data_IF_822497943835
#
_entry.id   IF_822497943835
#
_cell.length_a   1.000
_cell.length_b   1.000
_cell.length_c   1.000
_cell.angle_alpha   90.00
_cell.angle_beta   90.00
_cell.angle_gamma   90.00
#
_symmetry.space_group_name_H-M   'P 1'
#
loop_
_entity.id
_entity.type
_entity.pdbx_description
1 polymer ?
#
# COMPACT_ATOMS: atom_id res chain seq x y z
N UNK A 1 -10.04 8.39 6.48
CA UNK A 1 -9.07 10.62 7.36
C UNK A 1 -10.06 11.50 6.27
N UNK A 2 -10.74 12.62 6.58
CA UNK A 2 -11.35 13.45 5.81
C UNK A 2 -11.65 13.93 4.76
N UNK A 3 -10.06 14.60 4.43
CA UNK A 3 -9.61 15.26 3.74
C UNK A 3 -8.98 13.64 2.44
N UNK A 4 -9.01 12.50 2.21
CA UNK A 4 -8.66 11.52 1.75
C UNK A 4 -9.52 10.04 2.06
N UNK A 5 -11.01 10.22 1.55
CA UNK A 5 -11.54 9.28 2.44
C UNK A 5 -11.11 7.62 1.31
N UNK A 6 -10.66 7.85 0.29
CA UNK A 6 -10.01 6.11 -0.15
C UNK A 6 -8.65 5.75 0.76
N UNK A 7 -8.34 6.50 1.35
CA UNK A 7 -7.14 6.40 2.19
C UNK A 7 -7.66 5.89 3.81
N UNK A 8 -7.63 4.43 3.41
CA UNK A 8 -8.32 3.78 4.52
C UNK A 8 -7.09 2.77 5.39
N UNK A 9 -6.02 3.21 6.23
CA UNK A 9 -5.29 2.71 7.12
C UNK A 9 -4.10 1.80 6.04
N UNK A 10 -4.15 0.69 6.49
CA UNK A 10 -3.68 -0.16 5.10
C UNK A 10 -4.57 -0.25 4.11
N UNK A 11 -4.39 -0.45 3.03
CA UNK A 11 -5.07 -0.55 1.55
C UNK A 11 -3.96 -1.16 0.26
N UNK A 12 -4.65 -1.92 -0.58
CA UNK A 12 -4.11 -2.33 -2.14
C UNK A 12 -4.67 -1.25 -3.11
N UNK A 13 -4.16 -0.42 -3.89
CA UNK A 13 -5.25 0.07 -5.08
C UNK A 13 -4.39 0.18 -6.23
N UNK A 14 -4.69 0.75 -7.20
CA UNK A 14 -3.86 1.41 -8.60
C UNK A 14 -4.54 2.09 -9.07
N UNK A 15 -4.43 3.35 -9.49
CA UNK A 15 -4.88 4.36 -10.61
C UNK A 15 -5.38 4.42 -11.83
N UNK A 16 -4.59 3.26 -12.28
CA UNK A 16 -5.05 2.79 -13.77
C UNK A 16 -4.63 1.01 -14.16
N UNK A 17 -5.92 0.66 -13.96
CA UNK A 17 -5.71 -1.03 -14.56
C UNK A 17 -6.31 -1.11 -15.86
N UNK A 18 -5.78 -1.35 -17.13
CA UNK A 18 -6.34 -1.09 -18.21
C UNK A 18 -7.28 0.41 -18.30
N UNK A 19 -7.00 1.22 -17.83
CA UNK A 19 -8.27 2.41 -17.85
C UNK A 19 -8.85 2.67 -16.73
N UNK A 20 -8.90 1.88 -15.91
CA UNK A 20 -10.12 1.61 -14.52
C UNK A 20 -9.27 2.01 -13.49
N UNK A 21 -9.68 3.28 -12.74
CA UNK A 21 -8.87 3.98 -11.50
C UNK A 21 -9.32 2.95 -10.64
N UNK A 22 -8.62 2.37 -9.94
CA UNK A 22 -8.96 1.64 -8.19
C UNK A 22 -7.94 1.97 -7.19
N UNK A 23 -7.74 3.10 -7.64
CA UNK A 23 -7.01 4.08 -6.15
C UNK A 23 -7.91 5.17 -5.32
N UNK A 24 -9.02 5.94 -6.43
CA UNK A 24 -9.75 6.87 -6.12
C UNK A 24 -11.20 6.25 -5.95
N UNK A 25 -11.98 7.12 -5.20
CA UNK A 25 -13.31 6.98 -4.96
C UNK A 25 -14.10 8.33 -5.82
N UNK A 26 -13.43 8.33 -6.63
CA UNK A 26 -14.06 9.11 -7.90
C UNK A 26 -15.66 8.69 -8.92
N UNK A 27 -16.40 9.73 -9.32
CA UNK A 27 -17.61 9.26 -9.92
C UNK A 27 -16.87 8.51 -11.68
N UNK A 28 -17.08 6.95 -11.64
CA UNK A 28 -16.39 6.30 -12.64
C UNK A 28 -15.35 5.57 -11.85
N UNK A 29 -14.74 5.27 -10.90
CA UNK A 29 -14.03 4.76 -10.55
C UNK A 29 -14.37 2.63 -10.73
N UNK A 30 -13.51 2.17 -10.71
CA UNK A 30 -13.21 0.67 -10.51
C UNK A 30 -13.55 0.27 -8.36
N UNK A 31 -14.16 -1.36 -8.26
CA UNK A 31 -13.61 -1.24 -7.38
C UNK A 31 -13.58 -2.62 -6.89
N UNK A 32 -12.99 -3.23 -5.61
CA UNK A 32 -12.34 -4.16 -4.97
C UNK A 32 -13.69 -5.24 -3.97
N UNK A 33 -13.75 -6.40 -4.42
CA UNK A 33 -14.96 -6.91 -3.56
C UNK A 33 -14.44 -8.46 -3.27
N UNK A 34 -14.46 -8.24 -1.67
CA UNK A 34 -14.44 -10.02 -1.60
C UNK A 34 -15.19 -11.02 -1.62
N UNK A 35 -14.41 -11.69 -2.25
CA UNK A 35 -15.14 -12.62 -2.23
C UNK A 35 -15.27 -14.40 -1.69
N UNK A 36 -14.05 -14.50 -0.42
CA UNK A 36 -14.41 -15.17 0.22
C UNK A 36 -13.21 -15.67 0.69
N UNK A 37 -12.65 -15.99 2.22
CA UNK A 37 -11.62 -16.77 2.69
C UNK A 37 -11.07 -18.03 1.57
N UNK A 38 -9.67 -18.22 1.16
CA UNK A 38 -9.08 -19.21 1.06
C UNK A 38 -8.77 -19.79 2.05
N UNK A 39 -8.00 -19.18 3.06
CA UNK A 39 -7.57 -20.01 4.59
C UNK A 39 -8.17 -18.75 5.32
N UNK A 40 -7.91 -19.38 6.86
CA UNK A 40 -7.67 -18.52 8.24
C UNK A 40 -6.81 -19.59 9.44
N UNK A 41 -5.43 -19.18 9.45
CA UNK A 41 -4.97 -20.27 10.66
C UNK A 41 -4.73 -18.96 11.41
N UNK A 42 -4.33 -19.53 12.88
CA UNK A 42 -4.01 -19.06 14.51
C UNK A 42 -3.40 -19.83 14.86
N UNK A 43 -2.20 -19.13 15.42
CA UNK A 43 -1.28 -19.68 16.63
C UNK A 43 -0.68 -19.13 17.61
N UNK A 44 0.11 -19.90 18.29
CA UNK A 44 0.93 -18.81 18.88
C UNK A 44 2.58 -18.01 18.48
N UNK A 45 2.33 -18.38 17.35
CA UNK A 45 3.72 -17.74 16.46
C UNK A 45 3.19 -16.56 15.51
N UNK A 46 2.14 -16.83 14.79
CA UNK A 46 1.52 -16.37 14.00
C UNK A 46 0.11 -16.46 13.53
N UNK A 47 -1.11 -15.46 13.05
CA UNK A 47 -2.05 -15.68 12.49
C UNK A 47 -1.78 -14.86 11.36
N UNK A 48 -2.99 -16.16 10.27
CA UNK A 48 -2.83 -15.93 8.77
C UNK A 48 -4.11 -15.41 7.87
N UNK A 49 -4.28 -14.93 7.45
CA UNK A 49 -5.51 -14.80 6.92
C UNK A 49 -5.36 -14.78 5.08
N UNK A 50 -5.87 -15.53 3.62
CA UNK A 50 -6.08 -15.61 2.58
C UNK A 50 -7.11 -14.72 2.41
N UNK A 51 -7.27 -14.22 1.71
CA UNK A 51 -8.52 -13.43 1.30
C UNK A 51 -8.78 -13.50 -0.52
N UNK A 52 -9.48 -14.22 -1.12
CA UNK A 52 -10.09 -13.90 -2.70
C UNK A 52 -10.59 -12.61 -2.69
N UNK A 53 -10.26 -11.53 -3.46
CA UNK A 53 -10.73 -11.08 -4.40
C UNK A 53 -10.73 -10.72 -5.52
N UNK A 54 -11.98 -9.60 -6.03
CA UNK A 54 -12.23 -9.42 -7.37
C UNK A 54 -12.05 -7.82 -7.56
N UNK A 55 -11.06 -7.60 -8.85
CA UNK A 55 -11.02 -6.20 -8.88
C UNK A 55 -12.17 -6.04 -10.34
N UNK A 56 -12.97 -4.94 -10.18
CA UNK A 56 -14.12 -4.61 -11.01
C UNK A 56 -13.70 -3.44 -11.76
N UNK A 57 -14.36 -2.78 -12.70
CA UNK A 57 -14.75 -1.61 -13.43
C UNK A 57 -16.17 -1.45 -12.62
N UNK A 58 -16.05 0.01 -12.26
CA UNK A 58 -17.81 1.43 -12.24
C UNK A 58 -19.01 0.17 -12.77
N UNK A 59 -18.95 -1.08 -13.95
CA UNK A 59 -19.78 -1.46 -14.51
C UNK A 59 -20.15 -2.57 -14.07
N UNK A 60 -19.51 -2.96 -12.93
CA UNK A 60 -18.81 -4.52 -12.25
C UNK A 60 -18.64 -5.45 -13.08
N UNK A 61 -17.84 -5.68 -14.53
CA UNK A 61 -17.26 -6.10 -15.39
C UNK A 61 -15.86 -6.70 -14.09
N UNK A 62 -15.41 -7.98 -13.96
CA UNK A 62 -14.42 -8.20 -13.54
C UNK A 62 -13.49 -8.37 -14.40
N UNK A 63 -12.31 -7.53 -13.85
CA UNK A 63 -11.27 -7.39 -14.57
C UNK A 63 -9.89 -8.53 -14.38
N UNK A 64 -9.80 -8.69 -12.94
CA UNK A 64 -8.94 -9.42 -12.54
C UNK A 64 -8.90 -10.42 -11.56
N UNK A 65 -8.38 -11.13 -10.77
CA UNK A 65 -8.57 -11.28 -9.35
C UNK A 65 -7.40 -11.15 -8.59
N UNK A 66 -7.26 -11.32 -7.22
CA UNK A 66 -6.57 -10.98 -6.48
C UNK A 66 -6.08 -12.16 -5.25
N UNK A 67 -5.16 -12.59 -4.92
CA UNK A 67 -5.20 -13.26 -3.75
C UNK A 67 -4.29 -12.76 -2.53
N UNK A 68 -4.88 -11.97 -1.45
CA UNK A 68 -4.19 -11.39 -0.86
C UNK A 68 -4.15 -12.06 0.76
N UNK A 69 -2.67 -11.88 1.30
CA UNK A 69 -2.05 -12.98 2.46
C UNK A 69 -1.69 -11.68 3.29
N UNK A 70 -2.38 -11.75 4.89
CA UNK A 70 -1.97 -11.36 5.70
C UNK A 70 -1.26 -12.22 6.45
N UNK A 71 -0.28 -11.86 7.25
CA UNK A 71 0.40 -13.17 8.03
C UNK A 71 0.66 -11.91 9.17
N UNK A 72 0.38 -12.46 10.53
CA UNK A 72 0.26 -11.05 11.57
C UNK A 72 0.95 -11.76 13.01
N UNK A 73 2.25 -11.72 12.88
CA UNK A 73 3.74 -12.27 13.86
C UNK A 73 3.41 -11.87 15.44
N UNK A 74 3.27 -12.96 16.32
CA UNK A 74 3.01 -12.77 18.04
C UNK A 74 4.42 -11.98 17.97
N UNK A 75 4.78 -10.86 18.23
CA UNK A 75 5.70 -10.09 18.67
C UNK A 75 6.24 -9.68 19.99
N UNK A 76 7.35 -10.07 20.92
CA UNK A 76 7.22 -9.19 22.11
C UNK A 76 7.41 -7.51 22.18
N UNK A 77 7.40 -6.98 23.41
CA UNK A 77 6.84 -5.51 23.66
C UNK A 77 5.84 -4.69 22.18
N UNK A 78 6.39 -3.48 21.96
CA UNK A 78 5.41 -2.50 21.23
C UNK A 78 5.46 -2.95 19.36
N UNK A 79 6.26 -3.86 19.15
CA UNK A 79 6.47 -4.40 17.59
C UNK A 79 5.15 -4.74 17.17
N UNK A 80 4.56 -4.82 16.22
CA UNK A 80 4.38 -5.41 15.43
C UNK A 80 4.61 -5.52 14.42
N UNK A 81 4.74 -7.13 13.42
CA UNK A 81 5.03 -7.57 12.41
C UNK A 81 4.20 -7.70 11.67
N UNK A 82 4.06 -7.69 10.46
CA UNK A 82 3.20 -8.24 9.57
C UNK A 82 3.68 -8.38 7.87
N UNK A 83 3.25 -9.39 7.32
CA UNK A 83 3.95 -9.59 5.89
C UNK A 83 2.49 -9.57 5.13
N UNK A 84 2.54 -8.67 3.67
CA UNK A 84 1.67 -8.85 3.57
C UNK A 84 1.69 -8.85 1.66
N UNK A 85 1.60 -9.96 1.17
CA UNK A 85 1.54 -10.54 0.14
C UNK A 85 0.57 -10.69 -0.94
N UNK A 86 0.49 -9.88 -1.94
CA UNK A 86 -0.39 -9.45 -3.50
C UNK A 86 -0.38 -10.41 -4.59
N UNK A 87 -0.87 -11.57 -4.86
CA UNK A 87 -0.63 -12.52 -5.90
C UNK A 87 -2.22 -11.85 -6.73
N UNK A 88 -1.96 -11.06 -8.05
CA UNK A 88 -2.28 -10.99 -9.03
C UNK A 88 -2.76 -11.83 -10.04
N UNK A 89 -3.80 -12.28 -10.53
CA UNK A 89 -4.26 -13.20 -11.47
C UNK A 89 -5.16 -12.55 -12.47
N UNK A 90 -4.39 -12.87 -13.65
CA UNK A 90 -5.36 -12.05 -15.10
C UNK A 90 -6.47 -13.02 -15.79
N UNK A 91 -7.00 -13.16 -15.10
CA UNK A 91 -8.35 -14.25 -15.64
C UNK A 91 -9.26 -14.08 -16.32
N UNK A 92 -9.53 -12.50 -16.80
CA UNK A 92 -9.96 -11.96 -17.45
C UNK A 92 -9.58 -11.34 -19.11
N UNK A 93 -7.81 -11.92 -19.13
CA UNK A 93 -7.70 -11.19 -20.03
C UNK A 93 -6.48 -10.87 -19.67
N UNK A 94 -5.49 -10.13 -20.83
CA UNK A 94 -4.56 -9.17 -20.32
C UNK A 94 -4.62 -7.59 -19.56
N UNK A 95 -4.33 -7.35 -18.66
CA UNK A 95 -4.66 -5.84 -17.56
C UNK A 95 -2.91 -5.21 -18.01
N UNK A 96 -3.11 -4.14 -18.19
CA UNK A 96 -2.36 -3.15 -18.11
C UNK A 96 -1.57 -2.33 -17.06
N UNK A 97 -1.07 -2.31 -16.07
CA UNK A 97 -0.72 -1.30 -15.04
C UNK A 97 -0.11 -0.33 -15.39
N UNK A 98 -0.96 0.90 -16.26
CA UNK A 98 -0.40 2.10 -16.75
C UNK A 98 0.30 3.00 -15.76
N UNK A 99 1.33 4.04 -16.41
CA UNK A 99 1.87 4.94 -15.45
C UNK A 99 1.34 5.51 -14.82
N UNK A 100 1.18 5.50 -13.44
CA UNK A 100 0.69 6.96 -12.64
C UNK A 100 1.31 6.88 -11.52
N UNK A 101 1.61 7.72 -10.75
CA UNK A 101 1.52 8.45 -9.50
C UNK A 101 0.63 7.63 -8.51
N UNK A 102 -0.60 7.82 -8.92
CA UNK A 102 -1.92 7.53 -7.68
C UNK A 102 -1.92 5.71 -8.08
N UNK A 103 -1.30 5.35 -7.06
CA UNK A 103 -1.07 3.75 -6.86
C UNK A 103 -0.10 3.63 -6.17
N UNK A 104 -0.25 2.27 -5.07
CA UNK A 104 0.72 1.09 -4.24
C UNK A 104 -0.06 0.28 -4.83
N UNK A 105 0.68 -0.85 -4.62
CA UNK A 105 0.11 -2.22 -4.63
C UNK A 105 -0.18 -2.46 -2.81
N UNK A 106 0.94 -1.65 -2.28
CA UNK A 106 0.57 -1.38 -0.88
C UNK A 106 0.77 -0.26 -0.44
N UNK A 107 -0.34 0.72 0.12
CA UNK A 107 -0.42 1.64 0.49
C UNK A 107 -0.66 1.87 2.18
N UNK A 108 0.25 2.88 2.79
CA UNK A 108 -0.85 3.24 4.15
C UNK A 108 -0.45 4.36 4.72
N UNK A 109 -2.18 4.84 5.34
CA UNK A 109 -1.61 6.15 6.31
C UNK A 109 -1.95 5.90 7.23
N UNK A 110 -0.73 7.15 7.75
CA UNK A 110 -0.46 7.18 8.87
C UNK A 110 -1.56 7.80 10.10
N UNK A 111 -1.31 8.06 10.81
CA UNK A 111 -2.74 8.80 12.12
C UNK A 111 -1.97 10.46 11.30
N UNK A 112 -3.11 11.55 11.74
CA UNK A 112 -3.23 12.63 11.55
C UNK A 112 -2.03 13.52 12.71
N UNK A 113 -1.87 12.69 13.43
CA UNK A 113 -0.85 13.61 14.38
C UNK A 113 0.53 13.41 14.19
N UNK A 114 0.72 12.45 13.17
CA UNK A 114 1.89 11.82 12.83
C UNK A 114 2.70 12.41 11.20
N UNK A 115 1.64 13.37 10.79
CA UNK A 115 1.81 13.98 9.47
C UNK A 115 3.09 15.32 9.59
N UNK A 116 3.29 15.31 8.71
CA UNK A 116 5.14 16.10 8.42
C UNK A 116 4.72 17.32 8.78
N UNK A 117 3.60 18.17 8.33
CA UNK A 117 3.48 19.52 8.95
C UNK A 117 3.58 19.37 10.77
N UNK A 118 2.96 18.19 11.59
CA UNK A 118 3.00 18.23 12.85
C UNK A 118 4.11 17.58 13.43
N UNK A 119 5.46 17.74 12.83
CA UNK A 119 6.74 17.22 13.16
C UNK A 119 6.72 15.08 12.95
N UNK A 120 6.05 14.91 11.65
CA UNK A 120 5.97 13.47 11.81
C UNK A 120 7.52 13.28 10.27
N UNK A 121 8.04 12.37 10.61
CA UNK A 121 9.26 12.27 9.76
C UNK A 121 9.37 11.13 8.88
N UNK A 122 9.50 11.29 7.01
CA UNK A 122 9.79 10.14 6.48
C UNK A 122 10.88 9.84 6.50
N UNK A 123 11.63 8.65 6.12
CA UNK A 123 12.97 7.89 6.13
C UNK A 123 12.71 6.92 5.36
N UNK A 124 13.81 7.09 4.54
CA UNK A 124 14.36 5.95 3.71
C UNK A 124 15.54 5.21 3.59
N UNK A 125 15.82 3.55 3.28
CA UNK A 125 17.06 2.86 3.25
C UNK A 125 18.00 3.67 2.70
N UNK A 126 18.12 5.11 1.57
CA UNK A 126 18.85 5.63 0.96
C UNK A 126 19.60 6.94 1.88
N UNK A 127 18.68 6.87 2.83
CA UNK A 127 18.61 8.16 3.79
C UNK A 127 18.79 9.29 3.37
N UNK A 128 16.86 9.32 1.94
CA UNK A 128 16.28 10.48 2.13
C UNK A 128 15.20 10.63 3.34
N UNK A 129 15.04 12.33 3.61
CA UNK A 129 14.25 12.42 4.76
C UNK A 129 13.43 13.42 4.47
N UNK A 130 12.23 13.12 4.31
CA UNK A 130 10.90 14.62 4.14
C UNK A 130 11.16 13.68 2.63
N UNK A 131 9.51 13.89 2.19
CA UNK A 131 8.46 14.17 1.31
C UNK A 131 9.92 14.98 -0.17
N UNK A 132 10.05 15.77 0.18
CA UNK A 132 11.04 16.40 -1.25
C UNK A 132 12.14 15.33 -1.50
N UNK A 133 12.55 14.25 -0.75
CA UNK A 133 14.22 13.90 -0.47
C UNK A 133 13.40 12.01 -1.40
N UNK A 134 12.43 12.00 -0.73
CA UNK A 134 11.87 10.62 -0.71
C UNK A 134 10.94 10.29 -1.99
N UNK A 135 10.39 11.30 -2.52
CA UNK A 135 9.58 11.34 -3.49
C UNK A 135 9.61 10.76 -4.59
N UNK A 136 9.07 9.44 -5.17
CA UNK A 136 9.18 8.90 -6.35
C UNK A 136 10.88 8.21 -6.17
N UNK A 137 11.33 8.40 -5.54
CA UNK A 137 12.76 7.45 -5.17
C UNK A 137 12.71 6.22 -4.75
N UNK A 138 13.34 5.12 -5.48
CA UNK A 138 13.60 4.34 -5.20
C UNK A 138 14.38 3.71 -3.59
N UNK A 139 13.95 2.78 -3.44
CA UNK A 139 13.73 2.73 -1.69
C UNK A 139 13.93 1.11 -1.56
N UNK A 140 14.76 0.32 -0.26
CA UNK A 140 14.37 -1.27 -0.40
C UNK A 140 13.21 -0.78 1.12
N UNK A 141 12.99 0.29 1.96
CA UNK A 141 12.24 0.60 2.70
C UNK A 141 11.94 1.79 2.84
N UNK A 142 10.44 2.23 3.43
CA UNK A 142 10.35 3.63 3.70
C UNK A 142 9.88 3.88 4.76
N UNK A 143 10.15 4.44 5.49
CA UNK A 143 9.38 4.80 7.27
C UNK A 143 8.66 6.07 7.41
N UNK A 144 7.76 5.63 8.00
CA UNK A 144 6.94 7.22 8.39
C UNK A 144 6.90 7.31 9.96
N UNK A 145 7.05 8.24 10.76
CA UNK A 145 7.43 8.26 11.88
C UNK A 145 6.86 9.50 12.70
N UNK A 146 6.09 9.76 13.77
CA UNK A 146 5.78 10.62 14.39
C UNK A 146 5.08 10.91 15.93
N UNK A 147 4.44 11.52 16.54
CA UNK A 147 3.81 11.56 17.95
C UNK A 147 2.23 11.25 17.67
N UNK A 148 1.89 9.86 18.82
CA UNK A 148 0.75 9.33 18.57
C UNK A 148 0.25 9.78 20.21
N UNK A 149 -0.29 10.18 20.64
CA UNK A 149 -0.76 10.31 21.91
C UNK A 149 0.33 10.69 23.32
N UNK A 150 1.52 11.12 22.47
CA UNK A 150 2.99 12.00 23.65
C UNK A 150 3.79 10.81 23.42
N UNK A 151 3.14 9.70 22.45
CA UNK A 151 4.96 9.03 22.29
C UNK A 151 5.29 8.97 20.81
N UNK A 152 6.44 8.82 20.49
CA UNK A 152 6.78 8.28 18.96
C UNK A 152 6.71 6.96 19.01
N UNK A 153 5.52 7.11 17.81
CA UNK A 153 5.20 5.90 17.05
C UNK A 153 5.58 5.82 15.46
N UNK A 154 5.73 4.26 14.75
CA UNK A 154 6.27 4.94 13.16
C UNK A 154 6.15 3.17 12.57
N UNK A 155 5.94 3.20 11.53
CA UNK A 155 5.42 2.10 10.15
C UNK A 155 6.18 2.36 9.31
N UNK A 156 7.04 1.64 9.55
CA UNK A 156 7.96 0.98 7.93
C UNK A 156 7.70 -0.26 7.69
N UNK A 157 7.56 0.31 5.86
CA UNK A 157 6.97 -0.78 4.93
C UNK A 157 8.22 -0.81 4.21
N UNK A 158 8.63 -2.23 4.16
CA UNK A 158 9.77 -2.60 3.34
C UNK A 158 9.66 -3.74 1.85
N UNK A 159 9.89 -3.64 1.08
CA UNK A 159 10.01 -4.12 -0.13
C UNK A 159 10.59 -5.30 -0.39
N UNK A 160 10.09 -6.71 -0.46
CA UNK A 160 10.75 -7.89 -0.52
C UNK A 160 11.77 -7.61 -1.71
N UNK A 161 12.68 -8.21 -1.68
CA UNK A 161 13.91 -8.44 -3.24
C UNK A 161 12.99 -9.25 -3.79
N UNK A 162 12.19 -10.05 -4.16
CA UNK A 162 11.39 -10.48 -5.05
C UNK A 162 11.02 -10.11 -6.21
N UNK A 163 10.05 -8.84 -5.09
CA UNK A 163 8.81 -7.95 -6.06
C UNK A 163 9.58 -7.36 -7.00
N UNK A 164 8.78 -7.74 -7.98
CA UNK A 164 8.43 -6.84 -9.58
C UNK A 164 9.41 -5.19 -9.72
N UNK A 165 10.54 -4.69 -9.81
CA UNK A 165 11.48 -3.66 -10.14
C UNK A 165 11.84 -3.62 -8.83
N UNK A 166 12.06 -4.07 -7.35
CA UNK A 166 12.45 -4.04 -7.05
C UNK A 166 14.07 -3.51 -6.86
N UNK A 167 14.32 -2.42 -5.84
CA UNK A 167 13.70 -1.26 -4.88
C UNK A 167 12.32 -0.66 -5.99
N UNK A 168 11.64 -0.39 -4.73
CA UNK A 168 10.52 0.36 -5.48
C UNK A 168 10.44 1.84 -5.14
N UNK A 169 9.86 2.41 -6.18
CA UNK A 169 9.93 3.86 -6.10
C UNK A 169 8.61 3.90 -4.92
N UNK A 170 8.90 5.38 -4.06
CA UNK A 170 8.15 5.60 -3.32
C UNK A 170 7.07 7.03 -3.44
N UNK A 171 5.70 6.40 -3.24
CA UNK A 171 4.42 7.55 -3.07
C UNK A 171 4.65 7.81 -2.20
N UNK A 172 5.43 8.93 -1.17
CA UNK A 172 4.76 9.63 -0.06
C UNK A 172 4.71 11.01 -0.01
N UNK A 173 4.09 11.68 1.10
CA UNK A 173 2.77 12.67 1.04
C UNK A 173 3.20 12.95 2.40
N UNK A 174 3.45 14.29 3.07
CA UNK A 174 3.68 14.96 4.34
C UNK A 174 2.39 15.13 5.06
N UNK A 175 1.11 14.37 4.22
CA UNK A 175 -0.05 14.62 4.76
C UNK A 175 0.00 13.15 5.41
N UNK A 176 0.63 12.09 5.27
CA UNK A 176 0.75 10.83 6.01
C UNK A 176 0.48 9.74 5.19
N UNK A 177 0.80 10.19 3.69
CA UNK A 177 0.80 8.59 2.84
C UNK A 177 1.93 8.30 2.69
N UNK A 178 1.89 7.27 2.82
CA UNK A 178 3.25 6.10 2.14
C UNK A 178 2.63 4.99 1.58
N UNK A 179 3.65 4.73 0.20
CA UNK A 179 2.81 4.02 -0.87
C UNK A 179 4.04 3.31 -1.67
N UNK A 180 4.10 1.84 -2.02
CA UNK A 180 5.26 1.18 -2.20
C UNK A 180 4.66 1.16 -3.85
N UNK A 181 4.91 1.65 -4.97
CA UNK A 181 4.72 1.95 -6.55
C UNK A 181 5.61 1.49 -7.56
N UNK A 182 5.73 0.28 -7.57
CA UNK A 182 6.66 -0.29 -8.90
C UNK A 182 6.12 -0.19 -10.18
N UNK A 183 5.05 0.19 -10.37
CA UNK A 183 4.57 0.75 -11.79
C UNK A 183 4.53 2.24 -11.73
N UNK A 184 4.78 2.95 -11.75
CA UNK A 184 4.99 4.34 -11.37
C UNK A 184 6.43 4.63 -12.12
N UNK A 185 6.58 4.69 -13.29
CA UNK A 185 7.79 4.95 -13.84
C UNK A 185 8.65 6.54 -14.04
N UNK A 186 7.63 7.17 -15.32
CA UNK A 186 7.77 8.65 -15.78
C UNK A 186 7.52 9.70 -14.87
N UNK A 187 6.56 9.12 -13.91
CA UNK A 187 6.15 10.01 -12.83
C UNK A 187 7.07 10.57 -11.70
N UNK A 188 7.88 9.53 -11.76
CA UNK A 188 9.01 9.52 -10.46
C UNK A 188 10.25 10.42 -10.98
N UNK A 189 10.36 10.42 -12.33
CA UNK A 189 12.12 10.97 -13.31
C UNK A 189 11.74 12.51 -13.32
#
# INVERSE_FOLDING_TARGET
VQDQPHQKSLWVGYGDCSGVDNWTELPGHGYQRHRGFAARESGAVFGRVRARIGWYTARGRRQFDELREVTVYGTAGGLRLMDVTVTLSMTQGAVTFRDTKEGGLLAVRVASSMDGRRGGTIATSEGAIGQAEAWGRPAAWCDYSGDVGGRREGIAVMDHGENPRFPTGWHVREYGLMAANCFAWSHYR
#
